data_IF_157815095891
#
_entry.id   IF_157815095891
#
_cell.length_a   1.000
_cell.length_b   1.000
_cell.length_c   1.000
_cell.angle_alpha   90.00
_cell.angle_beta   90.00
_cell.angle_gamma   90.00
#
_symmetry.space_group_name_H-M   'P 1'
#
loop_
_entity.id
_entity.type
_entity.pdbx_description
1 polymer ?
#
# COMPACT_ATOMS: atom_id res chain seq x y z
N UNK A 1 4.96 12.85 1.56
CA UNK A 1 4.61 12.05 3.01
C UNK A 1 5.35 12.74 3.68
N UNK A 2 5.54 12.93 5.28
CA UNK A 2 6.12 13.34 6.09
C UNK A 2 7.01 12.30 6.98
N UNK A 3 8.00 12.69 7.71
CA UNK A 3 9.22 11.90 8.31
C UNK A 3 8.27 10.70 8.94
N UNK A 4 7.05 11.05 9.43
CA UNK A 4 5.82 10.25 10.88
C UNK A 4 5.08 10.05 10.11
N UNK A 5 4.92 9.59 8.93
CA UNK A 5 4.65 8.67 7.89
C UNK A 5 3.12 9.14 7.60
N UNK A 6 2.94 10.35 7.97
CA UNK A 6 1.58 11.30 7.46
C UNK A 6 1.35 11.79 5.72
N UNK A 7 -0.13 12.04 5.64
CA UNK A 7 0.38 12.67 4.06
C UNK A 7 0.23 14.32 4.51
N UNK A 8 1.16 14.81 3.61
CA UNK A 8 1.35 16.04 3.64
C UNK A 8 0.70 16.90 2.49
N UNK A 9 0.87 16.17 1.13
CA UNK A 9 0.28 17.16 0.03
C UNK A 9 0.22 16.15 -0.88
N UNK A 10 -0.93 16.01 -1.75
CA UNK A 10 -1.20 15.39 -3.06
C UNK A 10 -2.35 15.71 -4.05
N UNK A 11 -1.77 15.12 -4.94
CA UNK A 11 -2.79 15.82 -6.24
C UNK A 11 -2.78 14.08 -7.17
N UNK A 12 -3.62 14.55 -8.56
CA UNK A 12 -3.83 13.39 -9.21
C UNK A 12 -3.77 14.11 -10.63
N UNK A 13 -4.61 13.55 -11.79
CA UNK A 13 -4.71 14.09 -13.17
C UNK A 13 -6.50 14.00 -13.85
N UNK A 14 -6.86 13.82 -12.76
CA UNK A 14 -8.53 13.01 -13.13
C UNK A 14 -8.86 14.41 -13.76
N UNK A 15 -8.61 15.39 -13.95
CA UNK A 15 -9.22 16.95 -13.83
C UNK A 15 -8.70 17.82 -14.18
N UNK A 16 -8.76 18.87 -15.18
CA UNK A 16 -7.97 19.94 -15.78
C UNK A 16 -7.74 20.82 -14.92
N UNK A 17 -8.26 21.05 -13.36
CA UNK A 17 -7.65 21.91 -12.60
C UNK A 17 -7.34 21.25 -11.62
N UNK A 18 -6.07 21.78 -10.82
CA UNK A 18 -5.32 21.16 -9.68
C UNK A 18 -6.26 21.24 -8.40
N UNK A 19 -7.38 22.49 -8.42
CA UNK A 19 -8.15 22.33 -6.98
C UNK A 19 -9.40 21.48 -7.28
N UNK A 20 -9.95 21.06 -8.83
CA UNK A 20 -10.72 19.74 -8.94
C UNK A 20 -9.62 18.67 -8.15
N UNK A 21 -8.61 18.15 -8.98
CA UNK A 21 -7.88 17.57 -8.46
C UNK A 21 -7.92 16.64 -6.79
N UNK A 22 -7.60 17.93 -6.19
CA UNK A 22 -7.04 17.93 -4.90
C UNK A 22 -8.76 17.85 -4.25
N UNK A 23 -9.57 18.19 -4.57
CA UNK A 23 -10.82 18.26 -4.43
C UNK A 23 -11.74 16.47 -4.26
N UNK A 24 -10.80 15.43 -5.26
CA UNK A 24 -11.81 14.58 -5.52
C UNK A 24 -10.61 13.54 -4.44
N UNK A 25 -9.31 13.50 -4.41
CA UNK A 25 -8.74 13.25 -3.61
C UNK A 25 -8.86 13.08 -1.82
N UNK A 26 -9.45 14.72 -1.33
CA UNK A 26 -9.55 15.34 -0.42
C UNK A 26 -11.05 14.04 -0.16
N UNK A 27 -12.00 13.81 -1.08
CA UNK A 27 -13.24 13.61 -1.17
C UNK A 27 -13.17 12.00 -0.78
N UNK A 28 -12.25 11.32 -1.70
CA UNK A 28 -12.14 9.59 -2.15
C UNK A 28 -11.40 8.97 -1.20
N UNK A 29 -10.06 10.04 -1.01
CA UNK A 29 -8.68 8.69 -0.60
C UNK A 29 -9.35 8.89 0.83
N UNK A 30 -8.79 10.70 1.05
CA UNK A 30 -8.97 11.08 2.54
C UNK A 30 -10.17 11.34 3.68
N UNK A 31 -11.37 10.76 3.15
CA UNK A 31 -12.29 11.05 3.48
C UNK A 31 -12.48 12.19 4.15
N UNK A 32 -12.34 13.16 3.44
CA UNK A 32 -12.40 14.35 4.31
C UNK A 32 -10.90 14.88 5.33
N UNK A 33 -10.28 14.02 6.06
CA UNK A 33 -9.51 14.44 6.59
C UNK A 33 -8.64 15.14 6.58
N UNK A 34 -8.27 16.11 7.05
CA UNK A 34 -6.94 17.37 6.60
C UNK A 34 -5.64 16.24 6.55
N UNK A 35 -5.56 15.21 7.33
CA UNK A 35 -4.17 14.34 6.96
C UNK A 35 -4.51 12.66 7.06
N UNK A 36 -3.78 11.98 6.69
CA UNK A 36 -4.00 10.32 7.25
C UNK A 36 -2.82 9.77 6.96
N UNK A 37 -2.53 8.37 8.16
CA UNK A 37 -1.23 8.18 8.56
C UNK A 37 -1.18 7.01 7.34
N UNK A 38 0.05 6.50 6.98
CA UNK A 38 0.32 4.98 6.25
C UNK A 38 0.10 3.97 7.30
N UNK A 39 -1.14 3.37 7.09
CA UNK A 39 -1.77 2.29 7.66
C UNK A 39 -1.02 0.54 7.07
N UNK A 40 -1.26 0.84 5.80
CA UNK A 40 -0.63 -0.41 5.38
C UNK A 40 0.86 -0.02 3.91
N UNK A 41 1.76 -1.05 3.86
CA UNK A 41 2.65 -0.60 3.11
C UNK A 41 2.85 -2.38 2.85
N UNK A 42 2.75 -2.68 1.34
CA UNK A 42 3.10 -4.20 1.27
C UNK A 42 3.39 -4.70 -0.71
N UNK A 43 3.88 -5.67 -0.95
CA UNK A 43 4.27 -6.11 -2.25
C UNK A 43 3.51 -7.08 -2.51
N UNK A 44 2.33 -7.02 -3.07
CA UNK A 44 2.07 -8.45 -3.71
C UNK A 44 2.23 -9.13 -4.70
N UNK A 45 2.70 -10.28 -4.73
CA UNK A 45 3.79 -10.89 -5.21
C UNK A 45 2.94 -11.76 -6.40
N UNK A 46 1.62 -11.69 -6.84
CA UNK A 46 1.10 -12.37 -7.86
C UNK A 46 0.81 -11.84 -8.97
N UNK A 47 2.39 -11.44 -9.71
CA UNK A 47 2.68 -11.30 -11.04
C UNK A 47 1.74 -12.15 -12.49
N UNK A 48 1.68 -13.16 -12.45
CA UNK A 48 1.05 -13.95 -13.14
C UNK A 48 -0.56 -13.31 -12.83
N UNK A 49 -1.37 -13.17 -12.01
CA UNK A 49 -2.89 -12.58 -11.99
C UNK A 49 -2.45 -11.04 -12.65
N UNK A 50 -1.29 -10.29 -11.62
CA UNK A 50 -1.38 -9.25 -12.54
C UNK A 50 -1.39 -8.63 -14.21
N UNK A 51 -0.61 -9.73 -14.86
CA UNK A 51 -0.39 -9.92 -16.21
C UNK A 51 -1.70 -10.09 -16.81
N UNK A 52 -2.43 -11.10 -16.48
CA UNK A 52 -3.69 -11.45 -16.85
C UNK A 52 -4.50 -10.47 -16.64
N UNK A 53 -4.93 -9.88 -15.69
CA UNK A 53 -5.64 -8.21 -15.42
C UNK A 53 -5.55 -7.69 -16.31
N UNK A 54 -3.86 -7.51 -16.86
CA UNK A 54 -4.10 -6.00 -17.58
C UNK A 54 -4.01 -6.62 -19.21
N UNK A 55 -3.88 -7.52 -19.51
CA UNK A 55 -3.55 -8.43 -20.87
C UNK A 55 -5.52 -8.64 -21.29
N UNK A 56 -6.18 -8.82 -20.27
CA UNK A 56 -7.80 -8.74 -20.33
C UNK A 56 -8.35 -7.30 -20.27
N UNK A 57 -7.60 -6.71 -19.94
CA UNK A 57 -8.53 -4.80 -19.53
C UNK A 57 -9.18 -5.33 -17.90
N UNK A 58 -9.61 -6.25 -17.33
CA UNK A 58 -10.50 -6.50 -16.54
C UNK A 58 -9.81 -5.90 -14.45
N UNK A 59 -8.69 -5.49 -15.10
CA UNK A 59 -8.44 -4.79 -13.49
C UNK A 59 -9.19 -3.91 -12.56
N UNK A 60 -10.11 -2.97 -13.50
CA UNK A 60 -11.51 -1.98 -12.59
C UNK A 60 -12.31 -2.80 -12.10
N UNK A 61 -12.29 -4.55 -12.49
CA UNK A 61 -13.38 -5.21 -12.36
C UNK A 61 -13.35 -5.78 -11.13
N UNK A 62 -12.06 -6.18 -10.67
CA UNK A 62 -11.46 -7.20 -9.74
C UNK A 62 -11.77 -6.53 -8.35
N UNK A 63 -12.08 -7.35 -7.44
CA UNK A 63 -12.47 -6.51 -6.22
C UNK A 63 -10.48 -6.28 -5.32
N UNK A 64 -10.81 -5.09 -4.51
CA UNK A 64 -9.29 -4.76 -3.95
C UNK A 64 -8.67 -5.98 -3.11
N UNK A 65 -9.21 -7.08 -2.79
CA UNK A 65 -8.28 -8.35 -2.30
C UNK A 65 -8.07 -8.86 -3.32
N UNK A 66 -8.26 -8.89 -4.67
CA UNK A 66 -7.60 -9.38 -5.62
C UNK A 66 -6.45 -8.50 -6.23
N UNK A 67 -6.64 -7.22 -6.66
CA UNK A 67 -5.91 -6.32 -7.12
C UNK A 67 -4.34 -5.76 -5.88
N UNK A 68 -4.80 -6.16 -4.80
CA UNK A 68 -3.57 -5.80 -3.65
C UNK A 68 -2.33 -6.74 -3.88
N UNK A 69 -3.10 -7.95 -4.39
CA UNK A 69 -2.26 -9.31 -4.23
C UNK A 69 -1.48 -9.51 -5.70
N UNK A 70 -1.53 -8.31 -6.63
CA UNK A 70 -1.09 -8.55 -7.88
C UNK A 70 0.44 -7.96 -8.01
N UNK A 71 0.48 -6.51 -6.70
CA UNK A 71 2.03 -5.75 -6.73
C UNK A 71 2.11 -5.10 -5.79
N UNK A 72 2.76 -4.13 -5.88
CA UNK A 72 2.84 -3.25 -4.98
C UNK A 72 2.09 -2.20 -4.43
N UNK A 73 1.55 -1.82 -2.93
CA UNK A 73 0.61 -1.18 -2.70
C UNK A 73 1.01 -0.36 -1.29
N UNK A 74 0.35 0.37 -1.00
CA UNK A 74 0.25 0.87 0.04
C UNK A 74 -1.33 1.79 0.38
N UNK A 75 -2.04 1.44 1.60
CA UNK A 75 -2.96 2.05 2.14
C UNK A 75 -2.81 3.16 3.22
N UNK A 76 -3.65 4.28 3.02
CA UNK A 76 -3.88 5.17 4.44
C UNK A 76 -5.02 5.36 4.74
N UNK A 77 -4.96 5.75 5.80
CA UNK A 77 -6.07 5.68 7.09
C UNK A 77 -5.41 4.50 8.19
N UNK A 78 -6.70 3.83 8.78
CA UNK A 78 -6.40 2.72 9.81
C UNK A 78 -5.64 1.42 8.85
N UNK A 79 -5.02 1.12 10.28
CA UNK A 79 -4.52 -0.35 9.00
C UNK A 79 -5.69 -1.58 9.20
N UNK A 80 -5.08 -2.63 8.38
CA UNK A 80 -5.64 -3.41 8.48
C UNK A 80 -6.56 -4.46 9.15
N UNK A 81 -5.85 -4.25 10.44
CA UNK A 81 -6.02 -4.87 11.71
C UNK A 81 -6.51 -4.18 12.87
N UNK A 82 -7.05 -3.16 12.59
CA UNK A 82 -7.38 -1.62 13.50
C UNK A 82 -8.87 -2.29 14.22
N UNK A 83 -8.65 -2.41 15.51
CA UNK A 83 -9.06 -2.92 16.57
C UNK A 83 -8.64 -4.18 16.98
N UNK A 84 -7.81 -4.86 16.44
CA UNK A 84 -7.13 -6.41 16.86
C UNK A 84 -5.99 -6.15 16.83
N UNK A 85 -5.05 -4.76 16.74
CA UNK A 85 -3.91 -5.24 17.05
C UNK A 85 -3.05 -5.72 17.89
N UNK A 86 -4.00 -5.85 19.27
CA UNK A 86 -3.93 -6.35 20.65
C UNK A 86 -4.32 -7.96 20.62
N UNK A 87 -4.83 -8.89 19.55
CA UNK A 87 -5.08 -9.80 19.36
C UNK A 87 -3.93 -10.86 18.40
N UNK A 88 -3.44 -11.72 19.25
CA UNK A 88 -2.77 -12.64 18.00
C UNK A 88 -3.18 -13.53 17.57
N UNK A 89 -3.17 -13.31 15.91
CA UNK A 89 -3.60 -13.70 14.73
C UNK A 89 -2.53 -14.63 14.05
N UNK A 90 -2.87 -16.08 13.10
CA UNK A 90 -1.68 -17.06 13.19
C UNK A 90 -2.52 -17.28 11.75
N UNK A 91 -1.59 -17.13 10.56
CA UNK A 91 -1.82 -17.33 8.79
C UNK A 91 -2.49 -19.32 8.90
N UNK A 92 -2.45 -19.51 8.30
CA UNK A 92 -2.85 -21.44 7.95
C UNK A 92 -1.41 -22.01 8.70
N UNK A 93 -0.25 -22.00 8.20
CA UNK A 93 1.18 -22.29 8.05
C UNK A 93 0.99 -22.66 9.90
N UNK A 94 0.24 -21.84 10.97
CA UNK A 94 0.54 -21.30 12.31
C UNK A 94 1.41 -20.18 12.61
N UNK A 95 1.81 -19.31 11.24
CA UNK A 95 3.10 -18.73 11.38
C UNK A 95 2.52 -17.58 12.23
N UNK A 96 2.56 -16.51 13.37
CA UNK A 96 2.29 -15.56 14.11
C UNK A 96 2.33 -14.07 13.15
N UNK A 97 1.02 -13.83 12.60
CA UNK A 97 1.01 -12.55 12.01
C UNK A 97 0.97 -11.46 12.44
N UNK A 98 1.85 -10.52 12.73
CA UNK A 98 2.58 -9.36 13.69
C UNK A 98 1.67 -8.21 13.01
N UNK A 99 0.52 -7.13 13.67
CA UNK A 99 1.05 -6.46 13.03
C UNK A 99 1.62 -5.18 13.81
N UNK A 100 2.11 -4.77 13.05
CA UNK A 100 2.84 -3.12 13.58
C UNK A 100 1.73 -1.84 14.04
N UNK A 101 1.91 -1.92 15.01
CA UNK A 101 1.06 -0.14 15.11
C UNK A 101 1.60 0.82 14.54
N UNK A 102 1.13 1.89 14.13
CA UNK A 102 1.64 2.90 13.83
C UNK A 102 1.37 3.98 15.07
N UNK A 103 2.34 5.67 14.60
CA UNK A 103 1.98 6.30 15.92
C UNK A 103 0.50 6.52 16.07
N UNK A 104 -0.43 6.59 15.58
CA UNK A 104 -1.80 7.30 15.68
C UNK A 104 -2.63 5.96 16.08
N UNK A 105 -2.15 4.49 15.77
CA UNK A 105 -3.08 3.54 16.42
C UNK A 105 -2.51 3.13 17.53
N UNK A 106 -1.38 3.75 17.86
CA UNK A 106 -0.56 3.74 19.42
C UNK A 106 -2.03 4.77 20.35
N UNK A 107 -2.42 5.18 20.04
CA UNK A 107 -3.21 6.06 20.91
C UNK A 107 -4.40 5.24 21.30
N UNK A 108 -4.67 4.56 20.87
CA UNK A 108 -6.06 3.59 21.81
C UNK A 108 -5.50 3.16 23.14
N UNK A 109 -4.49 3.38 23.55
CA UNK A 109 -3.65 2.82 24.71
C UNK A 109 -4.61 3.94 25.92
N UNK A 110 -4.37 5.10 24.93
CA UNK A 110 -4.73 6.60 25.81
C UNK A 110 -6.02 7.04 25.81
N UNK A 111 -6.70 7.21 24.32
CA UNK A 111 -7.56 7.41 23.81
C UNK A 111 -8.14 7.18 22.66
N UNK A 112 -8.72 5.95 22.41
CA UNK A 112 -9.66 5.43 21.33
C UNK A 112 -10.17 5.99 20.39
N UNK A 113 -10.87 7.38 20.84
CA UNK A 113 -11.59 8.30 19.67
C UNK A 113 -10.37 8.74 18.31
N UNK A 114 -8.78 8.95 18.89
CA UNK A 114 -7.88 9.49 18.33
C UNK A 114 -7.04 8.30 17.70
N UNK A 115 -7.34 6.98 18.01
CA UNK A 115 -6.81 6.39 17.43
C UNK A 115 -7.07 5.48 16.11
N UNK A 116 -8.73 5.95 15.44
CA UNK A 116 -8.97 5.64 14.68
C UNK A 116 -9.66 6.49 13.82
N UNK A 117 -9.79 6.62 12.27
CA UNK A 117 -9.95 7.09 10.65
C UNK A 117 -11.55 6.82 10.64
N UNK A 118 -11.70 5.62 10.63
CA UNK A 118 -13.10 5.02 9.83
C UNK A 118 -12.79 4.64 8.33
N UNK A 119 -11.14 4.64 8.05
CA UNK A 119 -11.07 4.39 6.95
C UNK A 119 -10.10 3.99 6.15
N UNK A 120 -9.74 2.50 5.50
CA UNK A 120 -8.50 2.37 4.91
C UNK A 120 -8.51 2.33 3.24
N UNK A 121 -7.69 3.10 2.42
CA UNK A 121 -7.90 2.99 1.13
C UNK A 121 -6.23 2.77 0.32
N UNK A 122 -6.58 1.70 -0.28
CA UNK A 122 -5.17 0.85 -0.64
C UNK A 122 -4.73 1.61 -2.53
N UNK A 123 -4.17 1.92 -2.51
CA UNK A 123 -3.23 2.70 -3.79
C UNK A 123 -2.23 1.89 -4.45
N UNK A 124 -2.82 1.17 -5.17
CA UNK A 124 -1.72 0.09 -6.28
C UNK A 124 -0.64 0.62 -6.87
N UNK A 125 0.31 0.05 -7.11
CA UNK A 125 1.51 1.34 -8.11
C UNK A 125 1.58 -0.06 -9.19
N UNK A 126 1.17 0.29 -10.67
CA UNK A 126 1.73 -0.57 -11.74
C UNK A 126 3.03 -0.98 -11.74
N UNK A 127 3.36 -1.96 -11.92
CA UNK A 127 5.25 -2.40 -11.86
C UNK A 127 5.82 -1.50 -13.56
N UNK A 128 4.79 -1.41 -14.61
CA UNK A 128 5.10 0.00 -16.07
C UNK A 128 5.47 1.06 -15.04
N UNK A 129 5.22 1.60 -14.53
CA UNK A 129 5.11 3.14 -13.89
C UNK A 129 6.12 3.21 -12.47
N UNK A 130 6.50 1.97 -11.99
CA UNK A 130 6.92 2.12 -11.14
C UNK A 130 8.42 1.98 -11.22
N UNK A 131 9.28 2.94 -10.81
CA UNK A 131 10.52 2.94 -10.45
C UNK A 131 11.26 2.34 -9.53
N UNK A 132 11.41 2.11 -8.49
CA UNK A 132 12.15 1.83 -7.74
C UNK A 132 11.45 1.68 -6.00
N UNK A 133 11.90 0.49 -5.90
CA UNK A 133 11.47 0.42 -4.05
C UNK A 133 12.50 -0.66 -3.66
N UNK A 134 13.18 0.24 -2.64
CA UNK A 134 14.34 0.37 -1.56
C UNK A 134 14.47 0.22 -0.71
N UNK A 135 14.78 -0.75 0.52
CA UNK A 135 14.75 -0.70 1.63
C UNK A 135 15.89 -0.35 2.58
N UNK A 136 16.06 0.64 3.09
CA UNK A 136 17.06 1.15 4.15
C UNK A 136 17.13 0.68 5.30
N UNK A 137 18.10 0.25 6.10
CA UNK A 137 17.93 -0.27 7.29
C UNK A 137 18.73 0.86 7.86
N UNK A 138 18.66 0.48 9.15
CA UNK A 138 19.23 1.51 10.06
C UNK A 138 20.17 1.94 10.29
N UNK A 139 21.29 0.79 9.64
CA UNK A 139 22.73 1.14 9.78
C UNK A 139 23.15 2.20 8.54
N UNK A 140 22.28 2.60 7.33
CA UNK A 140 22.00 3.14 6.32
C UNK A 140 22.28 2.42 4.93
N UNK A 141 22.62 1.08 5.20
CA UNK A 141 22.66 0.27 3.77
C UNK A 141 20.93 -0.04 3.32
N UNK A 142 21.17 -0.30 2.34
CA UNK A 142 20.21 -0.10 1.02
C UNK A 142 20.09 -1.67 0.77
N UNK A 143 18.80 -2.14 0.48
CA UNK A 143 18.42 -3.20 -0.16
C UNK A 143 17.42 -3.08 -1.20
N UNK A 144 17.82 -3.03 -2.70
CA UNK A 144 16.61 -2.59 -3.76
C UNK A 144 15.85 -3.79 -3.73
N UNK A 145 14.68 -3.73 -3.66
CA UNK A 145 13.67 -4.64 -3.98
C UNK A 145 13.40 -5.28 -5.72
N UNK A 146 12.59 -3.54 -6.14
CA UNK A 146 12.22 -3.73 -7.26
C UNK A 146 13.01 -2.33 -7.94
N UNK A 147 13.55 -2.29 -9.73
CA UNK A 147 13.75 -1.19 -9.91
C UNK A 147 13.37 -1.36 -11.58
N UNK A 148 12.82 -0.25 -11.86
CA UNK A 148 12.59 -0.43 -13.23
C UNK A 148 11.32 -1.52 -13.10
N UNK A 149 10.35 -1.21 -12.70
CA UNK A 149 9.30 -2.29 -12.66
C UNK A 149 9.48 -4.08 -12.38
N UNK A 150 10.77 -4.41 -12.03
CA UNK A 150 11.40 -5.52 -11.76
C UNK A 150 12.03 -6.04 -10.49
N UNK A 151 11.85 -7.14 -10.12
CA UNK A 151 12.44 -7.76 -8.77
C UNK A 151 13.72 -7.97 -8.97
N UNK A 152 14.41 -7.13 -8.36
CA UNK A 152 15.73 -7.75 -8.26
C UNK A 152 16.67 -8.20 -7.11
N UNK A 153 15.64 -8.08 -5.80
CA UNK A 153 15.92 -8.51 -4.93
C UNK A 153 16.73 -10.34 -4.87
N UNK A 154 17.56 -10.96 -4.48
CA UNK A 154 17.59 -12.36 -4.86
C UNK A 154 16.81 -13.24 -4.01
N UNK A 155 16.62 -14.26 -5.15
CA UNK A 155 15.53 -15.37 -4.75
C UNK A 155 14.45 -14.57 -5.54
N UNK A 156 13.96 -13.45 -6.12
CA UNK A 156 12.63 -12.82 -6.87
C UNK A 156 12.47 -13.40 -7.98
N UNK A 157 13.27 -13.70 -8.31
CA UNK A 157 13.82 -13.29 -10.36
C UNK A 157 12.12 -14.47 -10.76
N UNK A 158 11.98 -15.60 -9.87
CA UNK A 158 10.72 -16.10 -10.95
C UNK A 158 9.42 -15.23 -11.17
N UNK A 159 9.47 -13.96 -10.05
CA UNK A 159 8.04 -13.03 -10.32
C UNK A 159 9.00 -12.16 -11.30
N UNK A 160 9.51 -12.08 -12.24
CA UNK A 160 9.49 -11.11 -13.17
C UNK A 160 9.02 -12.00 -14.42
N UNK A 161 9.10 -13.45 -14.49
CA UNK A 161 8.82 -14.11 -15.44
C UNK A 161 7.44 -13.39 -16.03
N UNK A 162 6.35 -13.89 -15.31
CA UNK A 162 4.80 -13.19 -16.32
C UNK A 162 5.30 -11.91 -16.68
N UNK A 163 5.64 -10.36 -16.25
CA UNK A 163 6.26 -9.53 -16.33
C UNK A 163 6.90 -9.49 -17.50
N UNK A 164 7.72 -10.96 -18.29
CA UNK A 164 8.32 -10.36 -19.45
C UNK A 164 7.58 -10.07 -20.81
N UNK A 165 5.98 -10.43 -20.71
CA UNK A 165 5.06 -10.34 -21.63
C UNK A 165 4.48 -8.75 -21.71
N UNK A 166 5.06 -7.93 -20.88
CA UNK A 166 4.52 -6.18 -20.98
C UNK A 166 5.12 -5.71 -22.05
#
# INVERSE_FOLDING_TARGET
ITSDGKIKDYTCKNFDTEEENKKFIKQNVMFNHETLPIGEFAIGTNTTAYMVAKKYHVVYKLPILIVEKMGPHFAVGDTCYSFEEDIKTYNPDGKEIVARENEVSALRKTDIKKAYFGCHTDITMPYDELGEITAVRKDGSEITIIKDGRFVLEGTELLNEPLEEI
#
